data_IF_800937740811
#
_entry.id   IF_800937740811
#
_cell.length_a   1.000
_cell.length_b   1.000
_cell.length_c   1.000
_cell.angle_alpha   90.00
_cell.angle_beta   90.00
_cell.angle_gamma   90.00
#
_symmetry.space_group_name_H-M   'P 1'
#
loop_
_entity.id
_entity.type
_entity.pdbx_description
1 polymer ?
#
# COMPACT_ATOMS: atom_id res chain seq x y z
N UNK A 1 -26.99 18.99 -12.48
CA UNK A 1 -26.17 17.88 -13.21
C UNK A 1 -24.96 17.47 -12.01
N UNK A 2 -25.07 16.11 -11.41
CA UNK A 2 -24.23 15.66 -9.84
C UNK A 2 -23.29 15.47 -10.96
N UNK A 3 -22.11 15.90 -11.22
CA UNK A 3 -21.16 15.34 -11.77
C UNK A 3 -19.85 14.00 -10.82
N UNK A 4 -20.41 12.73 -10.98
CA UNK A 4 -19.68 11.60 -10.75
C UNK A 4 -18.03 11.90 -9.99
N UNK A 5 -18.01 12.00 -9.01
CA UNK A 5 -16.98 12.49 -8.04
C UNK A 5 -16.23 11.27 -7.74
N UNK A 6 -17.07 10.11 -7.29
CA UNK A 6 -16.98 8.98 -7.09
C UNK A 6 -16.40 8.07 -8.30
N UNK A 7 -15.46 8.64 -9.33
CA UNK A 7 -14.73 7.96 -10.29
C UNK A 7 -13.62 8.72 -11.00
N UNK A 8 -13.69 9.77 -10.45
CA UNK A 8 -11.87 10.49 -10.58
C UNK A 8 -11.17 10.39 -9.75
N UNK A 9 -11.52 10.61 -8.52
CA UNK A 9 -10.42 10.00 -7.62
C UNK A 9 -10.02 8.65 -7.59
N UNK A 10 -10.81 8.04 -8.21
CA UNK A 10 -10.21 6.06 -7.88
C UNK A 10 -9.30 6.12 -9.07
N UNK A 11 -9.55 6.76 -10.14
CA UNK A 11 -8.27 6.25 -11.10
C UNK A 11 -6.63 7.36 -11.26
N UNK A 12 -6.65 8.04 -10.04
CA UNK A 12 -5.45 8.32 -9.33
C UNK A 12 -4.69 7.54 -7.80
N UNK A 13 -5.56 7.08 -7.69
CA UNK A 13 -5.56 6.54 -6.51
C UNK A 13 -4.59 5.03 -6.69
N UNK A 14 -4.05 5.22 -5.02
CA UNK A 14 -2.77 4.02 -4.70
C UNK A 14 -3.63 2.77 -5.18
N UNK A 15 -4.75 2.49 -4.23
CA UNK A 15 -6.10 1.32 -4.46
C UNK A 15 -5.41 0.86 -6.44
N UNK A 16 -5.91 1.80 -7.17
CA UNK A 16 -6.36 1.58 -8.86
C UNK A 16 -4.44 0.79 -9.27
N UNK A 17 -3.46 1.85 -9.17
CA UNK A 17 -2.12 1.07 -9.23
C UNK A 17 -1.10 0.32 -8.58
N UNK A 18 -1.86 -0.50 -7.65
CA UNK A 18 -1.57 -1.72 -7.08
C UNK A 18 -2.81 -2.97 -7.84
N UNK A 19 -3.69 -2.41 -8.07
CA UNK A 19 -4.68 -3.63 -8.72
C UNK A 19 -3.94 -3.50 -10.14
N UNK A 20 -3.60 -2.31 -10.89
CA UNK A 20 -2.81 -2.73 -12.14
C UNK A 20 -1.67 -3.40 -12.10
N UNK A 21 -0.98 -2.92 -10.98
CA UNK A 21 0.99 -4.25 -11.23
C UNK A 21 0.04 -5.26 -10.63
N UNK A 22 -0.72 -5.75 -10.20
CA UNK A 22 -1.10 -7.44 -10.00
C UNK A 22 -2.00 -8.15 -11.27
N UNK A 23 -2.80 -7.23 -11.52
CA UNK A 23 -3.17 -7.26 -13.24
C UNK A 23 -2.29 -7.31 -14.19
N UNK A 24 -1.31 -6.85 -14.66
CA UNK A 24 -0.04 -6.69 -15.04
C UNK A 24 0.91 -7.66 -14.84
N UNK A 25 1.09 -7.80 -13.80
CA UNK A 25 1.52 -8.96 -12.66
C UNK A 25 1.65 -10.34 -13.33
N UNK A 26 0.28 -10.93 -13.59
CA UNK A 26 -0.27 -12.00 -13.89
C UNK A 26 1.03 -12.84 -14.69
N UNK A 27 1.20 -14.23 -14.54
CA UNK A 27 2.12 -14.63 -15.21
C UNK A 27 4.04 -14.52 -15.18
N UNK A 28 3.88 -12.98 -14.72
CA UNK A 28 5.79 -12.14 -14.57
C UNK A 28 6.02 -12.43 -13.30
N UNK A 29 5.30 -12.32 -12.09
CA UNK A 29 5.37 -11.50 -10.23
C UNK A 29 4.53 -13.53 -10.33
N UNK A 30 5.45 -14.01 -9.15
CA UNK A 30 4.85 -15.17 -8.32
C UNK A 30 3.43 -14.77 -8.05
N UNK A 31 2.22 -15.41 -8.08
CA UNK A 31 1.44 -15.99 -7.67
C UNK A 31 0.35 -15.34 -6.45
N UNK A 32 1.73 -15.75 -4.99
CA UNK A 32 1.62 -15.14 -4.28
C UNK A 32 1.70 -13.90 -3.81
N UNK A 33 2.48 -13.42 -4.41
CA UNK A 33 3.10 -11.96 -4.38
C UNK A 33 1.96 -11.44 -5.46
N UNK A 34 1.24 -11.40 -6.27
CA UNK A 34 -0.12 -10.76 -6.96
C UNK A 34 -0.83 -10.75 -5.87
N UNK A 35 -0.86 -12.33 -5.07
CA UNK A 35 -2.17 -11.59 -4.23
C UNK A 35 -1.73 -11.02 -3.45
N UNK A 36 -0.84 -10.91 -2.25
CA UNK A 36 -0.64 -9.63 -1.57
C UNK A 36 -0.78 -8.41 -2.16
N UNK A 37 -0.30 -8.00 -3.53
CA UNK A 37 -0.53 -6.87 -4.01
C UNK A 37 -2.08 -6.60 -4.27
N UNK A 38 -2.79 -7.61 -4.88
CA UNK A 38 -4.09 -7.33 -4.51
C UNK A 38 -4.95 -6.96 -3.09
N UNK A 39 -4.35 -8.02 -2.61
CA UNK A 39 -5.15 -7.38 -1.01
C UNK A 39 -4.44 -6.19 -0.47
N UNK A 40 -3.21 -5.88 -1.01
CA UNK A 40 -2.61 -4.38 -0.28
C UNK A 40 -3.70 -3.51 -1.05
N UNK A 41 -4.10 -3.66 -2.50
CA UNK A 41 -4.89 -2.77 -3.39
C UNK A 41 -6.18 -2.76 -2.29
N UNK A 42 -7.07 -3.84 -2.38
CA UNK A 42 -8.34 -3.58 -1.25
C UNK A 42 -8.25 -2.97 -0.14
N UNK A 43 -7.68 -3.35 0.84
CA UNK A 43 -6.80 -2.60 1.88
C UNK A 43 -6.76 -1.04 1.74
N UNK A 44 -6.37 -0.85 0.77
CA UNK A 44 -5.68 0.72 0.70
C UNK A 44 -7.39 1.60 -0.16
N UNK A 45 -8.10 0.43 -0.63
CA UNK A 45 -9.50 0.91 -1.48
C UNK A 45 -10.49 1.29 -0.13
N UNK A 46 -10.80 0.48 0.51
CA UNK A 46 -10.99 1.28 2.00
C UNK A 46 -11.06 2.25 2.82
N UNK A 47 -9.46 2.83 2.37
CA UNK A 47 -9.12 4.00 3.61
C UNK A 47 -9.60 4.71 2.41
N UNK A 48 -8.66 4.36 1.06
CA UNK A 48 -8.98 6.08 0.01
C UNK A 48 -10.54 6.49 0.51
N UNK A 49 -11.29 5.32 0.15
CA UNK A 49 -13.31 5.48 0.35
C UNK A 49 -13.47 6.36 1.59
N UNK A 50 -12.57 6.12 2.38
CA UNK A 50 -13.08 7.15 3.69
C UNK A 50 -12.71 8.33 3.52
N UNK A 51 -11.65 8.56 2.91
CA UNK A 51 -10.97 10.01 2.65
C UNK A 51 -11.85 10.70 1.80
N UNK A 52 -12.33 10.23 0.43
CA UNK A 52 -12.96 11.02 -0.47
C UNK A 52 -14.37 10.99 -0.62
N UNK A 53 -15.37 9.68 -0.03
CA UNK A 53 -16.67 9.82 0.14
C UNK A 53 -17.24 10.03 1.60
N UNK A 54 -16.37 10.18 2.66
CA UNK A 54 -16.60 10.34 4.00
C UNK A 54 -17.22 9.07 4.57
N UNK A 55 -17.32 9.91 6.24
CA UNK A 55 -17.88 8.28 6.56
C UNK A 55 -19.01 7.45 6.87
N UNK A 56 -19.86 7.87 6.01
CA UNK A 56 -21.05 7.02 5.76
C UNK A 56 -20.96 5.76 4.91
N UNK A 57 -19.87 5.79 4.38
CA UNK A 57 -19.28 4.27 3.81
C UNK A 57 -18.92 3.46 5.19
N UNK A 58 -19.64 2.76 6.22
CA UNK A 58 -19.64 2.14 7.13
C UNK A 58 -18.12 1.09 7.03
N UNK A 59 -17.01 1.58 7.13
CA UNK A 59 -15.52 0.72 7.30
C UNK A 59 -15.61 -0.20 8.67
N UNK A 60 -15.01 -1.34 8.46
CA UNK A 60 -14.71 -2.14 9.69
C UNK A 60 -13.75 -1.22 10.37
N UNK A 61 -13.87 -0.93 11.89
CA UNK A 61 -13.29 0.03 12.25
C UNK A 61 -11.75 -0.22 12.49
N UNK A 62 -11.52 -1.53 12.73
CA UNK A 62 -9.58 -1.66 12.28
C UNK A 62 -8.60 -1.16 11.33
N UNK A 63 -9.55 -0.80 10.09
CA UNK A 63 -9.21 -0.07 8.98
C UNK A 63 -9.08 1.08 9.01
N UNK A 64 -9.95 2.01 9.95
CA UNK A 64 -10.38 3.19 9.75
C UNK A 64 -9.09 4.52 10.32
N UNK A 65 -8.48 3.45 11.35
CA UNK A 65 -7.42 4.12 12.36
C UNK A 65 -6.15 3.97 11.99
N UNK A 66 -5.77 3.23 11.31
CA UNK A 66 -3.99 2.81 10.65
C UNK A 66 -4.04 2.87 9.60
N UNK A 67 -4.79 3.73 8.95
CA UNK A 67 -4.34 3.91 7.20
C UNK A 67 -3.77 3.54 6.53
N UNK A 68 -3.09 4.19 5.14
CA UNK A 68 -1.70 3.58 4.56
C UNK A 68 -1.60 2.63 5.04
N UNK A 69 -0.42 2.85 6.20
CA UNK A 69 0.47 2.15 6.99
C UNK A 69 0.28 0.59 7.23
N UNK A 70 -1.18 0.19 7.64
CA UNK A 70 -1.85 -0.97 7.69
C UNK A 70 -2.03 -1.73 6.27
N UNK A 71 -2.24 -1.17 5.72
CA UNK A 71 -2.83 -1.38 4.27
C UNK A 71 -1.58 -1.89 3.69
N UNK A 72 -0.46 -1.22 3.63
CA UNK A 72 0.68 -1.98 3.17
C UNK A 72 1.43 -3.06 4.04
N UNK A 73 1.53 -2.73 5.54
CA UNK A 73 2.22 -3.71 6.10
C UNK A 73 2.42 -5.36 5.53
N UNK A 74 1.24 -6.04 5.53
CA UNK A 74 1.40 -7.06 5.19
C UNK A 74 2.17 -7.75 3.46
N UNK A 75 2.03 -6.81 2.64
CA UNK A 75 2.87 -6.54 1.57
C UNK A 75 4.27 -6.29 1.68
N UNK A 76 4.36 -5.84 1.96
CA UNK A 76 6.01 -5.22 2.93
C UNK A 76 6.44 -6.16 3.61
N UNK A 77 6.26 -6.92 4.41
CA UNK A 77 6.37 -8.18 5.09
C UNK A 77 6.71 -9.22 4.06
N UNK A 78 5.69 -9.31 3.61
CA UNK A 78 5.90 -10.26 2.02
C UNK A 78 7.08 -10.07 1.39
N UNK A 79 7.60 -8.91 0.83
CA UNK A 79 8.53 -9.07 -0.09
C UNK A 79 9.52 -8.08 0.62
N UNK A 80 9.83 -8.47 1.77
CA UNK A 80 10.47 -8.53 2.28
C UNK A 80 11.32 -9.90 3.14
N UNK A 81 10.22 -10.69 3.19
CA UNK A 81 10.75 -12.00 3.39
C UNK A 81 11.78 -12.73 2.68
N UNK A 82 13.17 -13.24 3.15
CA UNK A 82 14.37 -13.55 2.80
C UNK A 82 13.86 -14.59 1.74
N UNK A 83 13.11 -15.73 2.10
CA UNK A 83 12.90 -17.06 1.32
C UNK A 83 12.27 -16.79 -0.04
N UNK A 84 11.46 -15.25 0.13
CA UNK A 84 10.27 -15.22 -1.00
C UNK A 84 11.53 -14.59 -2.15
N UNK A 85 12.42 -13.20 -1.29
CA UNK A 85 13.18 -12.35 -2.09
C UNK A 85 14.40 -13.60 -2.55
N UNK A 86 14.94 -14.47 -1.95
CA UNK A 86 15.63 -15.86 -2.79
C UNK A 86 15.47 -15.78 -4.04
N UNK A 87 14.42 -16.56 -3.82
CA UNK A 87 13.45 -16.68 -5.10
C UNK A 87 13.03 -15.67 -6.63
N UNK A 88 13.04 -14.56 -6.20
CA UNK A 88 12.96 -13.26 -7.18
C UNK A 88 13.84 -13.56 -7.87
N UNK A 89 14.05 -13.23 -9.14
CA UNK A 89 15.07 -13.03 -10.08
C UNK A 89 14.59 -12.26 -11.17
N UNK A 90 15.81 -11.32 -11.90
CA UNK A 90 15.46 -10.79 -13.51
C UNK A 90 14.32 -9.37 -13.00
N UNK A 91 13.23 -9.69 -13.98
CA UNK A 91 12.28 -8.79 -13.87
C UNK A 91 11.10 -8.87 -12.41
N UNK A 92 11.28 -9.88 -12.18
CA UNK A 92 10.26 -9.99 -10.64
C UNK A 92 10.96 -9.44 -9.07
N UNK A 93 12.48 -9.93 -8.90
CA UNK A 93 12.60 -8.92 -8.40
C UNK A 93 13.36 -7.69 -8.23
N UNK A 94 13.31 -6.94 -10.10
CA UNK A 94 13.05 -5.11 -10.32
C UNK A 94 11.82 -4.86 -9.64
N UNK A 95 10.77 -5.56 -10.13
CA UNK A 95 9.37 -4.91 -9.73
C UNK A 95 9.09 -4.90 -8.39
N UNK A 96 9.53 -6.55 -7.64
CA UNK A 96 9.67 -6.27 -6.09
C UNK A 96 9.52 -4.84 -5.10
N UNK A 97 11.38 -4.63 -5.87
CA UNK A 97 12.28 -3.56 -5.19
C UNK A 97 12.14 -2.04 -5.50
N UNK A 98 11.25 -1.96 -7.09
CA UNK A 98 10.44 -0.34 -7.33
C UNK A 98 9.56 -0.60 -6.59
N UNK A 99 8.45 -1.42 -6.15
CA UNK A 99 7.60 -1.75 -5.40
C UNK A 99 7.57 -0.98 -4.44
N UNK A 100 8.59 -1.78 -3.17
CA UNK A 100 9.43 -0.91 -2.06
C UNK A 100 9.50 -0.04 -2.34
N UNK A 101 10.49 0.75 -2.52
CA UNK A 101 10.56 2.30 -3.35
C UNK A 101 9.49 2.69 -3.32
N UNK A 102 8.91 2.46 -3.98
CA UNK A 102 7.48 3.48 -3.86
C UNK A 102 6.38 3.42 -2.93
N UNK A 103 6.27 2.39 -2.44
CA UNK A 103 5.56 2.11 -0.50
C UNK A 103 6.66 2.78 -0.03
N UNK A 104 7.82 2.67 0.09
CA UNK A 104 8.19 3.93 1.22
C UNK A 104 8.10 5.35 1.17
N UNK A 105 8.06 5.89 -0.23
CA UNK A 105 7.97 7.19 -0.40
C UNK A 105 6.56 7.69 0.05
N UNK A 106 5.51 6.82 -0.29
CA UNK A 106 4.28 6.79 0.19
C UNK A 106 4.61 6.94 1.37
N UNK A 107 5.58 6.12 2.45
CA UNK A 107 4.71 5.87 3.79
C UNK A 107 5.71 7.16 4.24
N UNK A 108 7.16 7.48 3.34
CA UNK A 108 7.70 8.70 4.31
C UNK A 108 6.89 9.79 4.30
N UNK A 109 6.04 10.29 2.72
CA UNK A 109 5.65 11.42 2.86
C UNK A 109 3.92 11.77 3.65
N UNK A 110 3.87 10.65 4.42
CA UNK A 110 3.04 10.06 5.55
C UNK A 110 3.88 10.51 6.57
N UNK A 111 4.81 10.16 6.63
CA UNK A 111 5.31 10.28 8.05
C UNK A 111 5.27 11.99 8.09
N UNK A 112 5.53 12.60 7.18
CA UNK A 112 6.09 14.21 7.03
C UNK A 112 4.60 15.15 7.31
N UNK A 113 3.52 14.41 6.62
CA UNK A 113 2.39 15.09 7.15
C UNK A 113 1.67 14.40 8.35
N UNK A 114 2.04 13.32 8.52
CA UNK A 114 1.62 13.09 10.31
C UNK A 114 1.95 13.23 11.78
N UNK A 115 3.40 14.14 10.90
CA UNK A 115 4.02 14.76 12.31
C UNK A 115 3.22 16.27 12.70
N UNK A 116 2.12 16.46 11.61
CA UNK A 116 1.36 17.24 11.81
C UNK A 116 0.01 17.04 12.55
N UNK A 117 -0.10 15.19 12.76
CA UNK A 117 -1.49 15.21 13.09
C UNK A 117 -1.20 14.45 13.89
N UNK A 118 -1.68 14.94 15.95
CA UNK A 118 -0.58 14.19 16.88
C UNK A 118 -0.92 12.64 16.85
N UNK A 119 -1.00 11.44 16.22
CA UNK A 119 -1.40 9.95 16.28
C UNK A 119 0.09 9.21 16.38
N UNK A 120 0.59 9.07 17.82
CA UNK A 120 1.63 8.49 18.00
C UNK A 120 2.04 7.16 17.64
N UNK A 121 0.53 5.97 17.81
CA UNK A 121 1.02 5.10 17.35
C UNK A 121 0.77 4.86 15.83
N UNK A 122 0.52 5.78 15.11
CA UNK A 122 0.27 5.87 13.76
C UNK A 122 2.27 6.28 12.57
N UNK A 123 2.15 7.38 13.87
CA UNK A 123 3.92 7.62 13.74
C UNK A 123 5.27 6.68 13.91
N UNK A 124 4.64 5.84 14.80
CA UNK A 124 5.71 4.64 15.22
C UNK A 124 5.42 3.39 14.43
N UNK A 125 4.29 3.18 13.97
CA UNK A 125 4.11 1.96 12.65
C UNK A 125 4.88 2.33 11.35
N UNK A 126 4.71 3.62 10.90
CA UNK A 126 4.92 3.82 9.46
C UNK A 126 6.86 4.19 9.93
N UNK A 127 7.29 4.65 10.78
CA UNK A 127 8.72 4.93 11.26
C UNK A 127 9.09 2.80 11.25
N UNK A 128 8.58 1.95 11.34
CA UNK A 128 9.21 1.27 11.44
C UNK A 128 8.96 0.44 10.44
N UNK A 129 8.29 0.39 9.55
CA UNK A 129 8.18 0.11 7.99
C UNK A 129 9.11 0.97 6.98
N UNK A 130 9.32 1.82 7.06
CA UNK A 130 10.48 2.32 6.73
C UNK A 130 11.92 2.28 7.32
N UNK A 131 12.04 2.08 8.75
CA UNK A 131 13.00 1.35 9.06
C UNK A 131 13.76 -0.14 8.13
N UNK A 132 12.52 -0.46 7.94
CA UNK A 132 12.73 -2.50 7.61
C UNK A 132 13.00 -2.74 5.89
N UNK A 133 12.45 -1.59 5.16
CA UNK A 133 12.68 -1.15 3.87
C UNK A 133 13.88 -0.71 3.60
N UNK A 134 14.33 0.39 4.67
CA UNK A 134 15.79 0.91 4.43
C UNK A 134 16.99 -0.49 4.57
N UNK A 135 16.65 -0.97 5.39
CA UNK A 135 17.53 -2.30 5.99
C UNK A 135 17.85 -2.97 4.45
N UNK A 136 16.59 -3.08 3.00
CA UNK A 136 16.95 -4.30 2.43
C UNK A 136 16.90 -3.84 0.85
N UNK A 137 16.90 -2.69 0.93
CA UNK A 137 17.63 -1.35 -0.33
C UNK A 137 18.40 -0.97 -0.03
#
# INVERSE_FOLDING_TARGET
MTYSTTVDWYKDSVSFRLDTIASKGKGILPDALCTEINNAASRTFIHETHIYQGPESNPSPELIYDGYAKAFAPLIEHMLDPDLRAKLHGIQLHVCTQLLVQLRRILAVLKARGSDSCCITYNTAVNVLVSEIDRVL
#
